data_IF_387881665494
#
_entry.id   IF_387881665494
#
_cell.length_a   1.000
_cell.length_b   1.000
_cell.length_c   1.000
_cell.angle_alpha   90.00
_cell.angle_beta   90.00
_cell.angle_gamma   90.00
#
_symmetry.space_group_name_H-M   'P 1'
#
loop_
_entity.id
_entity.type
_entity.pdbx_description
1 polymer ?
#
# COMPACT_ATOMS: atom_id res chain seq x y z
N UNK A 1 -18.13 -4.64 -26.28
CA UNK A 1 -19.07 -4.41 -26.19
C UNK A 1 -20.29 -5.76 -25.39
N UNK A 2 -19.67 -6.82 -25.02
CA UNK A 2 -19.96 -7.92 -24.56
C UNK A 2 -20.18 -7.65 -22.88
N UNK A 3 -19.51 -6.89 -22.00
CA UNK A 3 -19.19 -6.65 -20.68
C UNK A 3 -20.68 -5.56 -20.18
N UNK A 4 -20.80 -4.19 -21.24
CA UNK A 4 -21.78 -3.68 -20.92
C UNK A 4 -23.24 -4.45 -20.81
N UNK A 5 -23.98 -5.55 -22.21
CA UNK A 5 -24.69 -6.55 -22.07
C UNK A 5 -24.60 -7.31 -21.03
N UNK A 6 -23.79 -7.77 -21.05
CA UNK A 6 -23.61 -8.82 -19.62
C UNK A 6 -24.08 -8.10 -18.19
N UNK A 7 -23.75 -7.13 -18.03
CA UNK A 7 -24.26 -6.17 -16.96
C UNK A 7 -25.47 -5.99 -17.01
N UNK A 8 -25.76 -5.03 -18.10
CA UNK A 8 -27.30 -5.27 -18.50
C UNK A 8 -28.25 -6.19 -18.13
N UNK A 9 -27.77 -7.12 -18.83
CA UNK A 9 -28.49 -8.23 -18.77
C UNK A 9 -28.69 -9.00 -17.55
N UNK A 10 -27.59 -8.64 -16.84
CA UNK A 10 -27.33 -9.83 -15.55
C UNK A 10 -26.77 -10.91 -15.63
N UNK A 11 -25.79 -11.04 -17.10
CA UNK A 11 -25.51 -12.25 -17.04
C UNK A 11 -23.96 -12.59 -16.91
N UNK A 12 -23.62 -12.90 -15.25
CA UNK A 12 -22.32 -13.14 -15.26
C UNK A 12 -22.29 -13.84 -13.36
N UNK A 13 -21.05 -14.24 -13.68
CA UNK A 13 -20.79 -15.50 -12.29
C UNK A 13 -21.01 -14.19 -11.13
N UNK A 14 -21.46 -15.31 -10.10
CA UNK A 14 -21.88 -14.61 -8.53
C UNK A 14 -21.14 -15.63 -7.70
N UNK A 15 -20.12 -15.85 -6.83
CA UNK A 15 -19.36 -14.45 -6.75
C UNK A 15 -18.81 -13.64 -8.22
N UNK A 16 -18.48 -12.65 -7.94
CA UNK A 16 -17.32 -12.01 -9.71
C UNK A 16 -15.85 -12.97 -8.80
N UNK A 17 -16.06 -13.74 -9.96
CA UNK A 17 -14.37 -14.19 -9.96
C UNK A 17 -13.54 -13.27 -9.66
N UNK A 18 -11.78 -13.91 -9.45
CA UNK A 18 -10.73 -12.74 -9.46
C UNK A 18 -10.53 -12.71 -10.79
N UNK A 19 -10.28 -11.72 -11.11
CA UNK A 19 -10.11 -11.56 -12.65
C UNK A 19 -8.55 -12.09 -13.13
N UNK A 20 -7.54 -12.31 -11.95
CA UNK A 20 -6.03 -12.90 -11.54
C UNK A 20 -5.97 -14.11 -10.92
N UNK A 21 -5.10 -15.24 -11.86
CA UNK A 21 -4.56 -16.01 -11.31
C UNK A 21 -3.31 -16.07 -10.01
N UNK A 22 -2.95 -14.97 -10.96
CA UNK A 22 -1.61 -14.16 -10.33
C UNK A 22 -1.53 -12.67 -10.34
N UNK A 23 -0.61 -12.48 -9.18
CA UNK A 23 -0.57 -10.83 -9.61
C UNK A 23 0.82 -10.59 -10.41
N UNK A 24 0.60 -9.61 -11.42
CA UNK A 24 2.21 -8.71 -12.26
C UNK A 24 2.82 -8.46 -11.18
N UNK A 25 3.95 -9.04 -11.25
CA UNK A 25 5.42 -8.35 -10.26
C UNK A 25 5.37 -7.15 -10.32
N UNK A 26 5.62 -6.36 -8.87
CA UNK A 26 5.13 -5.26 -8.59
C UNK A 26 5.59 -4.25 -9.40
N UNK A 27 6.80 -4.60 -9.72
CA UNK A 27 7.66 -3.96 -10.57
C UNK A 27 7.16 -3.66 -11.80
N UNK A 28 6.63 -4.17 -12.55
CA UNK A 28 5.33 -3.71 -13.26
C UNK A 28 4.51 -2.88 -13.75
N UNK A 29 4.07 -2.80 -12.54
CA UNK A 29 2.68 -2.20 -11.89
C UNK A 29 2.96 -0.83 -10.97
N UNK A 30 2.96 -1.29 -9.50
CA UNK A 30 3.17 -0.17 -8.40
C UNK A 30 4.50 0.55 -8.56
N UNK A 31 5.61 -0.29 -8.93
CA UNK A 31 6.98 0.40 -8.36
C UNK A 31 7.05 1.81 -9.45
N UNK A 32 6.20 1.80 -10.73
CA UNK A 32 6.54 2.60 -11.14
C UNK A 32 6.31 3.93 -11.01
N UNK A 33 5.92 4.23 -9.91
CA UNK A 33 5.05 5.62 -8.69
C UNK A 33 5.75 5.14 -7.50
N UNK A 34 5.52 3.86 -7.06
CA UNK A 34 5.74 3.40 -5.80
C UNK A 34 7.28 2.72 -5.69
N UNK A 35 8.18 2.82 -6.15
CA UNK A 35 9.59 1.94 -6.15
C UNK A 35 10.44 2.26 -4.99
N UNK A 36 10.79 1.06 -4.20
CA UNK A 36 11.71 0.98 -2.76
C UNK A 36 13.16 1.66 -2.65
N UNK A 37 13.74 2.25 -3.80
CA UNK A 37 14.84 3.28 -3.73
C UNK A 37 14.00 4.67 -3.39
N UNK A 38 12.92 4.59 -3.06
CA UNK A 38 12.33 6.35 -2.99
C UNK A 38 12.07 6.03 -1.43
N UNK A 39 13.21 5.92 -0.36
CA UNK A 39 13.14 6.03 1.10
C UNK A 39 12.82 7.55 1.86
N UNK A 40 11.99 7.47 2.27
CA UNK A 40 11.75 8.68 3.13
C UNK A 40 12.01 8.32 4.51
N UNK A 41 12.93 9.17 5.28
CA UNK A 41 13.65 8.69 6.66
C UNK A 41 11.98 9.54 7.70
N UNK A 42 13.00 9.59 9.06
CA UNK A 42 12.30 10.02 10.04
C UNK A 42 10.93 11.42 9.42
N UNK A 43 9.60 11.94 9.12
CA UNK A 43 9.48 12.84 8.93
C UNK A 43 8.46 13.75 9.97
N UNK A 44 8.87 14.42 10.14
CA UNK A 44 8.09 15.69 11.63
C UNK A 44 6.83 15.90 10.64
N UNK A 45 5.75 15.64 10.93
CA UNK A 45 4.29 16.53 10.42
C UNK A 45 4.03 17.22 11.81
N UNK A 46 3.39 18.36 11.38
CA UNK A 46 2.84 19.51 12.07
C UNK A 46 1.61 19.26 11.38
N UNK A 47 0.37 19.55 12.29
CA UNK A 47 -1.16 19.64 12.03
C UNK A 47 -1.18 20.81 13.04
N UNK A 48 -1.66 21.94 12.61
CA UNK A 48 -2.26 22.56 13.14
C UNK A 48 -3.69 22.80 12.94
N UNK A 49 -4.72 23.00 14.36
CA UNK A 49 -5.89 23.46 14.52
C UNK A 49 -6.07 24.41 15.23
N UNK A 50 -7.45 24.80 14.72
CA UNK A 50 -8.18 26.16 15.08
C UNK A 50 -8.66 25.78 16.11
N UNK A 51 -9.10 26.60 17.24
CA UNK A 51 -9.81 26.35 18.32
C UNK A 51 -11.40 27.41 17.66
N UNK A 52 -12.67 26.41 17.74
CA UNK A 52 -13.75 27.43 17.67
C UNK A 52 -13.88 28.73 18.48
N UNK A 53 -12.92 29.45 19.07
CA UNK A 53 -13.12 30.60 19.93
C UNK A 53 -13.02 31.82 18.84
N UNK A 54 -13.70 32.96 19.63
CA UNK A 54 -13.91 34.47 18.50
C UNK A 54 -12.23 34.37 17.79
N UNK A 55 -11.43 34.10 18.69
CA UNK A 55 -10.11 34.61 18.64
C UNK A 55 -9.26 33.14 17.47
N UNK A 56 -9.80 32.65 17.31
CA UNK A 56 -9.74 31.59 16.34
C UNK A 56 -8.14 30.60 16.93
N UNK A 57 -8.12 30.26 18.63
CA UNK A 57 -6.80 29.94 18.93
C UNK A 57 -6.02 28.31 18.75
N UNK A 58 -4.72 28.54 17.80
CA UNK A 58 -3.94 27.95 17.58
C UNK A 58 -3.78 26.92 17.87
N UNK A 59 -3.90 25.55 17.53
CA UNK A 59 -3.17 24.25 18.39
C UNK A 59 -2.60 23.48 17.52
N UNK A 60 -1.35 22.79 18.01
CA UNK A 60 -0.49 22.11 17.17
C UNK A 60 -0.13 21.19 17.74
N UNK A 61 -0.51 19.65 16.82
CA UNK A 61 0.22 18.67 17.19
C UNK A 61 1.34 18.14 16.03
N UNK A 62 2.37 18.17 16.70
CA UNK A 62 3.55 17.59 16.38
C UNK A 62 3.83 16.50 16.13
N UNK A 63 3.99 15.76 15.40
CA UNK A 63 4.29 14.28 15.14
C UNK A 63 5.42 13.72 14.39
N UNK A 64 6.38 13.28 15.04
CA UNK A 64 7.40 12.36 14.01
C UNK A 64 7.28 10.89 13.51
N UNK A 65 6.71 11.02 12.46
CA UNK A 65 6.45 9.99 11.51
C UNK A 65 7.76 8.98 11.34
N UNK A 66 7.75 7.74 11.63
CA UNK A 66 8.96 6.58 11.43
C UNK A 66 8.22 6.15 10.07
N UNK A 67 8.47 7.05 8.91
CA UNK A 67 8.05 6.40 7.87
C UNK A 67 9.02 5.32 7.11
N UNK A 68 9.98 5.00 7.66
CA UNK A 68 11.55 4.49 7.20
C UNK A 68 11.19 3.50 5.97
N UNK A 69 11.79 2.09 5.79
CA UNK A 69 11.95 1.81 4.75
C UNK A 69 13.35 0.97 4.25
N UNK A 70 13.76 0.19 3.47
CA UNK A 70 14.41 -0.35 3.58
C UNK A 70 15.37 -0.07 2.29
N UNK A 71 16.44 0.74 2.48
CA UNK A 71 17.83 0.67 1.15
C UNK A 71 18.88 -0.17 1.26
N UNK A 72 19.75 -0.74 0.00
CA UNK A 72 20.79 -1.09 0.10
C UNK A 72 21.52 0.15 0.53
N UNK A 73 21.30 1.36 0.21
CA UNK A 73 22.72 2.14 0.76
C UNK A 73 22.81 3.12 1.97
N UNK A 74 21.76 2.64 3.14
CA UNK A 74 21.36 2.33 4.63
C UNK A 74 21.95 1.85 4.94
N UNK A 75 22.85 0.58 4.56
CA UNK A 75 22.59 -0.64 5.18
C UNK A 75 21.65 -1.83 5.66
N UNK A 76 20.78 -2.04 4.90
CA UNK A 76 19.64 -2.76 5.34
C UNK A 76 18.67 -1.96 6.39
N UNK A 77 18.68 -1.44 7.19
CA UNK A 77 18.48 -0.80 8.48
C UNK A 77 16.67 -0.92 7.68
N UNK A 78 15.58 -1.97 8.14
CA UNK A 78 14.48 -2.18 8.48
C UNK A 78 14.11 -1.07 9.21
N UNK A 79 13.71 -0.20 9.40
CA UNK A 79 12.45 0.80 10.17
C UNK A 79 11.78 1.42 9.84
N UNK A 80 10.38 1.64 10.97
CA UNK A 80 9.63 2.30 10.21
C UNK A 80 8.23 1.39 9.69
N UNK A 81 6.98 2.05 9.41
CA UNK A 81 5.67 1.76 9.06
C UNK A 81 6.07 0.89 7.90
N UNK A 82 6.98 1.65 6.91
CA UNK A 82 7.12 0.76 5.52
C UNK A 82 8.01 -0.55 5.45
N UNK A 83 8.48 -1.46 6.19
CA UNK A 83 8.79 -2.51 6.35
C UNK A 83 8.57 -3.66 5.61
N UNK A 84 7.27 -3.97 5.20
CA UNK A 84 6.90 -4.64 3.93
C UNK A 84 7.22 -4.24 2.92
N UNK A 85 7.43 -3.19 2.21
CA UNK A 85 8.09 -2.90 1.19
C UNK A 85 9.75 -2.91 0.96
N UNK A 86 10.41 -3.26 1.85
CA UNK A 86 11.75 -3.97 2.08
C UNK A 86 12.41 -4.98 0.54
N UNK A 87 12.96 -4.96 -0.28
CA UNK A 87 13.19 -5.73 -1.05
C UNK A 87 13.89 -6.92 -0.43
N UNK A 88 14.67 -6.56 0.92
CA UNK A 88 15.18 -8.36 1.56
C UNK A 88 14.21 -8.85 2.38
N UNK A 89 12.74 -8.37 2.55
CA UNK A 89 12.18 -8.74 3.58
C UNK A 89 10.90 -9.94 2.21
N UNK A 90 10.71 -10.90 2.82
CA UNK A 90 9.64 -12.10 2.41
C UNK A 90 9.05 -11.70 3.27
N UNK A 91 7.55 -11.93 2.40
CA UNK A 91 6.51 -11.98 2.79
C UNK A 91 5.48 -13.24 2.27
N UNK A 92 5.01 -14.21 3.02
CA UNK A 92 4.47 -14.99 2.63
C UNK A 92 2.81 -14.64 3.08
N UNK A 93 2.08 -15.46 2.06
CA UNK A 93 0.80 -15.79 1.60
C UNK A 93 -0.24 -16.73 2.02
N UNK A 94 -0.90 -16.71 3.12
CA UNK A 94 -1.78 -18.15 3.49
C UNK A 94 -3.14 -17.96 3.14
N UNK A 95 -3.59 -18.75 1.96
CA UNK A 95 -5.02 -18.68 2.02
C UNK A 95 -5.44 -19.97 2.32
N UNK A 96 -6.70 -20.07 2.85
CA UNK A 96 -7.66 -20.33 3.43
C UNK A 96 -8.32 -21.21 3.01
N UNK A 97 -8.45 -21.25 1.79
CA UNK A 97 -9.87 -21.46 0.61
C UNK A 97 -8.85 -21.83 -0.66
N UNK A 98 -9.41 -22.89 -1.29
CA UNK A 98 -8.96 -22.74 -2.74
C UNK A 98 -8.81 -21.78 -3.93
N UNK A 99 -9.40 -20.96 -3.70
CA UNK A 99 -10.09 -19.47 -4.61
C UNK A 99 -8.68 -18.31 -4.86
N UNK A 100 -7.62 -18.51 -3.81
CA UNK A 100 -6.67 -17.33 -3.89
C UNK A 100 -5.45 -18.69 -3.59
N UNK A 101 -5.12 -19.65 -4.70
CA UNK A 101 -3.74 -20.06 -4.78
C UNK A 101 -2.83 -18.82 -5.82
N UNK A 102 -2.38 -17.97 -5.44
CA UNK A 102 -1.25 -17.69 -5.85
C UNK A 102 -0.57 -15.95 -5.61
N UNK A 103 0.17 -15.81 -4.94
CA UNK A 103 1.07 -14.27 -4.93
C UNK A 103 2.43 -15.06 -4.36
N UNK A 104 3.24 -15.49 -4.78
CA UNK A 104 4.98 -15.63 -4.64
C UNK A 104 4.98 -14.14 -4.66
N UNK A 105 5.34 -13.20 -4.09
CA UNK A 105 5.95 -11.73 -4.14
C UNK A 105 7.36 -12.12 -4.27
N UNK A 106 8.18 -11.79 -5.50
CA UNK A 106 9.55 -12.49 -4.97
C UNK A 106 10.13 -10.94 -6.48
#
# INVERSE_FOLDING_TARGET
MYQVYAVGAGKYPRPIPSPIESLRPAQDTCEQCHWPEKFWGAQLKVITHFGSDARNTPRQVRMLIKTGGGSPTTGGLTTGIHWHMNIMNEVEYIATDHRARTALAG
#
